data_IF_804952831985
#
_entry.id   IF_804952831985
#
_cell.length_a   1.000
_cell.length_b   1.000
_cell.length_c   1.000
_cell.angle_alpha   90.00
_cell.angle_beta   90.00
_cell.angle_gamma   90.00
#
_symmetry.space_group_name_H-M   'P 1'
#
loop_
_entity.id
_entity.type
_entity.pdbx_description
1 polymer ?
#
# COMPACT_ATOMS: atom_id res chain seq x y z
N UNK A 1 -5.92 -12.74 9.78
CA UNK A 1 -7.06 -12.17 10.02
C UNK A 1 -6.44 -11.02 11.21
N UNK A 2 -6.00 -11.78 12.46
CA UNK A 2 -6.08 -10.74 14.01
C UNK A 2 -5.04 -9.58 13.17
N UNK A 3 -3.91 -10.16 12.76
CA UNK A 3 -3.05 -9.11 12.71
C UNK A 3 -3.62 -8.04 11.67
N UNK A 4 -4.42 -8.08 10.70
CA UNK A 4 -4.63 -6.93 9.80
C UNK A 4 -5.97 -6.23 10.78
N UNK A 5 -6.79 -6.73 11.67
CA UNK A 5 -7.51 -5.86 12.40
C UNK A 5 -6.58 -5.19 13.48
N UNK A 6 -6.11 -5.78 13.67
CA UNK A 6 -4.53 -4.54 15.12
C UNK A 6 -4.47 -3.64 13.93
N UNK A 7 -3.93 -3.75 12.63
CA UNK A 7 -2.72 -2.76 12.06
C UNK A 7 -4.10 -2.05 11.39
N UNK A 8 -5.21 -1.85 11.06
CA UNK A 8 -6.36 -1.61 10.85
C UNK A 8 -6.80 -0.41 12.04
N UNK A 9 -7.15 -1.31 13.19
CA UNK A 9 -6.92 -0.29 14.16
C UNK A 9 -5.83 0.66 14.56
N UNK A 10 -4.66 0.33 14.88
CA UNK A 10 -3.43 1.12 14.94
C UNK A 10 -3.38 2.34 13.53
N UNK A 11 -4.06 2.31 12.50
CA UNK A 11 -3.97 2.98 11.32
C UNK A 11 -5.18 4.21 11.67
N UNK A 12 -5.92 3.54 12.59
CA UNK A 12 -7.68 4.43 13.04
C UNK A 12 -6.95 5.47 13.85
N UNK A 13 -6.23 5.14 15.11
CA UNK A 13 -5.40 5.65 16.07
C UNK A 13 -4.90 6.46 15.00
N UNK A 14 -3.97 6.72 14.77
CA UNK A 14 -3.05 7.45 13.70
C UNK A 14 -4.02 8.66 13.04
N UNK A 15 -5.37 8.58 12.48
CA UNK A 15 -6.17 9.19 11.81
C UNK A 15 -6.16 10.51 13.30
N UNK A 16 -5.59 11.76 12.44
CA UNK A 16 -5.63 12.76 13.47
C UNK A 16 -6.91 14.44 12.66
N UNK A 17 -7.32 14.68 13.52
CA UNK A 17 -7.95 15.73 12.78
C UNK A 17 -6.90 17.04 12.28
N UNK A 18 -5.67 16.94 12.73
CA UNK A 18 -4.68 17.70 11.71
C UNK A 18 -4.06 17.05 10.23
N UNK A 19 -5.12 15.72 9.99
CA UNK A 19 -4.37 15.24 8.62
C UNK A 19 -5.94 15.75 8.04
N UNK A 20 -7.09 15.76 8.36
CA UNK A 20 -8.07 16.67 7.41
C UNK A 20 -7.85 17.98 7.42
N UNK A 21 -7.26 18.76 8.42
CA UNK A 21 -6.95 19.91 8.28
C UNK A 21 -5.48 20.29 7.30
N UNK A 22 -5.48 19.54 7.11
CA UNK A 22 -4.13 19.75 5.99
C UNK A 22 -4.77 19.59 4.60
N UNK A 23 -5.72 19.11 4.56
CA UNK A 23 -6.44 19.02 3.14
C UNK A 23 -6.87 20.44 2.75
N UNK A 24 -7.13 21.45 3.68
CA UNK A 24 -7.67 22.81 3.29
C UNK A 24 -6.59 23.37 2.80
N UNK A 25 -5.30 22.96 3.35
CA UNK A 25 -4.11 23.80 3.69
C UNK A 25 -3.51 23.55 2.08
N UNK A 26 -3.41 22.26 1.95
CA UNK A 26 -3.01 21.80 0.56
C UNK A 26 -3.81 20.92 -0.33
N UNK A 27 -4.80 21.55 -0.96
CA UNK A 27 -5.80 20.65 -1.23
C UNK A 27 -5.25 20.03 -2.78
N UNK A 28 -4.34 20.66 -3.72
CA UNK A 28 -3.13 20.77 -4.56
C UNK A 28 -2.78 19.37 -4.29
N UNK A 29 -1.71 19.52 -3.21
CA UNK A 29 -1.00 18.02 -3.39
C UNK A 29 -1.60 17.12 -2.78
N UNK A 30 -2.48 17.29 -1.65
CA UNK A 30 -3.56 15.94 -1.96
C UNK A 30 -3.68 15.19 -2.48
N UNK A 31 -4.79 16.32 -3.61
CA UNK A 31 -5.00 15.57 -4.80
C UNK A 31 -4.07 15.34 -5.54
N UNK A 32 -3.21 15.60 -5.84
CA UNK A 32 -2.46 14.54 -6.88
C UNK A 32 -1.58 13.96 -6.16
N UNK A 33 -1.43 14.02 -5.50
CA UNK A 33 -1.06 12.56 -4.55
C UNK A 33 -1.87 11.41 -4.28
N UNK A 34 -3.30 11.91 -4.41
CA UNK A 34 -4.63 10.81 -4.58
C UNK A 34 -4.36 10.42 -5.51
N UNK A 35 -4.18 11.17 -6.79
CA UNK A 35 -4.60 10.36 -8.01
C UNK A 35 -2.92 9.33 -8.18
N UNK A 36 -1.84 9.74 -8.27
CA UNK A 36 -0.90 9.27 -8.07
C UNK A 36 -0.70 7.72 -7.56
N UNK A 37 -1.33 7.81 -6.21
CA UNK A 37 -1.77 6.41 -5.73
C UNK A 37 -2.78 5.64 -6.08
N UNK A 38 -4.12 6.15 -6.52
CA UNK A 38 -5.12 5.67 -6.52
C UNK A 38 -5.58 5.12 -8.03
N UNK A 39 -4.83 6.24 -9.10
CA UNK A 39 -5.16 6.24 -10.84
C UNK A 39 -3.53 5.72 -11.00
N UNK A 40 -2.84 6.38 -10.94
CA UNK A 40 -1.53 6.02 -11.67
C UNK A 40 -0.59 4.59 -11.51
N UNK A 41 -0.33 4.75 -9.75
CA UNK A 41 0.01 3.42 -9.89
C UNK A 41 -0.99 2.07 -10.82
N UNK A 42 -2.28 2.05 -10.08
CA UNK A 42 -2.70 0.53 -10.46
C UNK A 42 -2.71 0.87 -12.22
N UNK A 43 -2.81 1.76 -12.98
CA UNK A 43 -2.35 1.92 -14.46
C UNK A 43 -0.45 1.07 -14.61
N UNK A 44 -0.14 1.80 -13.61
CA UNK A 44 1.53 1.34 -14.01
C UNK A 44 1.52 -0.29 -13.55
N UNK A 45 0.84 -0.56 -13.29
CA UNK A 45 1.17 -1.99 -12.53
C UNK A 45 0.83 -3.00 -13.44
N UNK A 46 -0.47 -2.29 -13.97
CA UNK A 46 -1.09 -3.51 -15.32
C UNK A 46 0.01 -3.01 -16.73
N UNK A 47 0.42 -2.18 -16.71
CA UNK A 47 0.90 -2.33 -18.22
C UNK A 47 2.64 -2.76 -17.35
N UNK A 48 3.05 -3.13 -16.49
CA UNK A 48 4.33 -3.82 -16.37
C UNK A 48 3.59 -4.75 -16.26
N UNK A 49 2.48 -5.59 -15.25
CA UNK A 49 2.01 -7.24 -15.31
C UNK A 49 1.96 -7.75 -17.26
N UNK A 50 1.30 -6.74 -17.80
CA UNK A 50 0.68 -6.80 -19.57
C UNK A 50 2.57 -7.10 -20.25
N UNK A 51 2.95 -6.12 -19.74
CA UNK A 51 4.62 -6.16 -20.57
C UNK A 51 5.13 -6.93 -20.22
N UNK A 52 5.31 -7.38 -18.94
CA UNK A 52 6.28 -8.47 -18.41
C UNK A 52 5.27 -10.37 -18.50
N UNK A 53 4.46 -10.62 -19.21
CA UNK A 53 3.94 -11.32 -19.56
C UNK A 53 3.30 -12.29 -17.96
N UNK A 54 3.23 -11.47 -17.09
CA UNK A 54 3.11 -12.31 -15.70
C UNK A 54 1.53 -13.56 -16.16
N UNK A 55 1.83 -14.65 -14.91
CA UNK A 55 0.73 -15.09 -14.91
C UNK A 55 -0.75 -14.48 -14.40
N UNK A 56 -1.76 -15.24 -14.78
CA UNK A 56 -2.75 -14.58 -14.00
C UNK A 56 -3.07 -14.09 -12.65
N UNK A 57 -2.71 -15.34 -11.74
CA UNK A 57 -2.22 -15.15 -10.26
C UNK A 57 -0.99 -14.23 -9.55
N UNK A 58 -0.10 -13.50 -10.68
CA UNK A 58 1.07 -12.83 -10.51
C UNK A 58 0.63 -11.53 -10.99
N UNK A 59 -0.44 -11.37 -11.85
CA UNK A 59 -1.25 -10.58 -12.77
C UNK A 59 -1.84 -9.73 -11.47
N UNK A 60 -2.94 -10.41 -11.35
CA UNK A 60 -3.64 -10.20 -9.81
C UNK A 60 -2.81 -9.44 -8.90
N UNK A 61 -2.10 -10.58 -7.87
CA UNK A 61 -1.48 -10.39 -6.71
C UNK A 61 -0.46 -9.05 -7.38
N UNK A 62 0.28 -8.52 -8.20
CA UNK A 62 0.53 -6.91 -8.40
C UNK A 62 -0.17 -6.09 -8.36
N UNK A 63 -1.40 -6.40 -9.35
CA UNK A 63 -1.83 -5.34 -9.22
C UNK A 63 -3.07 -4.88 -8.10
N UNK A 64 -3.29 -5.72 -6.94
CA UNK A 64 -3.56 -6.01 -5.54
C UNK A 64 -3.07 -5.13 -4.47
N UNK A 65 -1.77 -5.24 -5.00
CA UNK A 65 -0.91 -4.50 -4.17
C UNK A 65 -0.51 -3.21 -4.68
N UNK A 66 -0.83 -2.02 -5.71
CA UNK A 66 -0.86 -1.34 -6.35
C UNK A 66 -2.84 -0.96 -5.99
N UNK A 67 -3.22 -1.42 -5.94
CA UNK A 67 -4.85 -1.08 -5.69
C UNK A 67 -4.86 -0.61 -3.23
N UNK A 68 -3.95 -1.26 -3.17
CA UNK A 68 -3.87 -1.47 -1.40
C UNK A 68 -3.72 0.18 -1.31
N UNK A 69 -3.85 0.92 -0.41
CA UNK A 69 -3.47 2.34 0.22
C UNK A 69 -1.67 2.40 0.38
N UNK A 70 -1.60 3.89 0.88
CA UNK A 70 -0.45 3.93 1.20
C UNK A 70 0.24 3.44 2.18
N UNK A 71 1.51 2.85 2.97
CA UNK A 71 1.99 2.03 3.93
C UNK A 71 1.98 3.05 5.06
N UNK A 72 1.70 3.03 6.24
CA UNK A 72 2.09 3.80 7.10
C UNK A 72 3.36 3.70 7.78
N UNK A 73 4.35 3.34 7.04
CA UNK A 73 5.69 3.22 7.26
C UNK A 73 6.06 4.40 6.22
N UNK A 74 5.61 4.98 5.10
CA UNK A 74 5.43 5.95 4.68
C UNK A 74 5.83 7.26 5.33
N UNK A 75 5.38 7.65 6.69
CA UNK A 75 5.56 8.46 6.96
C UNK A 75 6.69 8.77 8.04
N UNK A 76 7.57 7.40 8.34
CA UNK A 76 8.35 7.77 8.76
C UNK A 76 9.89 7.73 7.59
N UNK A 77 9.74 7.05 6.38
CA UNK A 77 10.59 7.68 4.93
C UNK A 77 10.50 9.23 4.43
N UNK A 78 9.17 9.81 4.94
CA UNK A 78 8.72 10.65 4.51
C UNK A 78 9.47 12.08 5.47
N UNK A 79 9.56 11.67 7.08
CA UNK A 79 10.28 12.52 7.66
C UNK A 79 11.62 11.85 7.73
N UNK A 80 12.11 10.86 7.51
CA UNK A 80 13.66 10.93 7.19
C UNK A 80 14.63 11.78 5.83
N UNK A 81 13.21 11.76 4.73
CA UNK A 81 13.56 12.37 3.87
C UNK A 81 13.80 13.56 3.76
N UNK A 82 13.52 14.63 4.96
CA UNK A 82 12.89 15.59 5.29
C UNK A 82 11.81 16.22 4.62
N UNK A 83 10.91 15.22 4.13
CA UNK A 83 9.20 15.49 3.57
C UNK A 83 8.62 16.43 4.84
N UNK A 84 7.28 16.01 3.71
CA UNK A 84 6.23 17.11 4.85
C UNK A 84 5.22 16.01 5.36
N UNK A 85 5.74 15.58 6.90
CA UNK A 85 5.65 14.59 7.48
C UNK A 85 3.38 14.28 7.26
N UNK A 86 3.39 15.71 7.71
CA UNK A 86 1.42 16.43 7.50
C UNK A 86 0.94 16.05 6.85
N UNK A 87 1.77 16.41 5.27
CA UNK A 87 1.18 15.85 4.18
C UNK A 87 0.85 13.95 4.08
N UNK A 88 2.26 13.09 4.18
CA UNK A 88 2.19 11.89 4.69
C UNK A 88 1.29 11.52 5.00
N UNK A 89 1.03 11.79 6.32
CA UNK A 89 -0.56 11.18 7.12
C UNK A 89 -1.59 11.06 6.67
N UNK A 90 -1.67 12.70 5.93
CA UNK A 90 -3.08 12.82 5.22
C UNK A 90 -3.08 11.94 3.82
N UNK A 91 -1.93 11.80 3.05
CA UNK A 91 -2.37 10.80 1.88
C UNK A 91 -2.91 9.44 2.47
N UNK A 92 -2.02 9.07 3.27
CA UNK A 92 -2.03 7.66 3.72
C UNK A 92 -3.64 7.60 4.69
N UNK A 93 -3.76 8.33 5.34
CA UNK A 93 -5.46 8.15 5.82
C UNK A 93 -6.54 8.28 4.62
N UNK A 94 -6.37 9.14 3.84
CA UNK A 94 -7.38 9.21 2.62
C UNK A 94 -7.26 8.41 1.72
N UNK A 95 -5.91 7.92 1.25
CA UNK A 95 -6.12 6.66 0.58
C UNK A 95 -6.57 5.32 1.16
N UNK A 96 -6.51 5.19 2.52
CA UNK A 96 -7.04 3.89 3.41
C UNK A 96 -8.57 3.86 3.52
N UNK A 97 -8.75 5.06 3.27
CA UNK A 97 -10.70 5.30 3.07
C UNK A 97 -11.02 5.22 1.68
N UNK A 98 -10.16 5.77 1.07
CA UNK A 98 -10.49 5.99 -0.89
C UNK A 98 -10.53 4.08 -1.60
N UNK A 99 -9.71 3.54 -1.17
CA UNK A 99 -9.09 2.13 -1.57
C UNK A 99 -9.87 1.13 -0.81
N UNK A 100 -10.94 1.54 0.60
CA UNK A 100 -11.79 0.33 0.76
C UNK A 100 -13.21 0.08 -0.63
N UNK A 101 -13.25 1.28 -1.31
CA UNK A 101 -14.33 1.11 -2.57
C UNK A 101 -13.60 1.10 -3.67
N UNK A 102 -12.43 1.56 -4.26
CA UNK A 102 -12.00 1.67 -5.07
C UNK A 102 -11.55 0.33 -5.28
N UNK A 103 -10.48 -0.27 -4.59
CA UNK A 103 -9.42 -1.66 -4.55
C UNK A 103 -10.77 -2.87 -5.30
N UNK A 104 -11.95 -3.01 -4.79
CA UNK A 104 -12.85 -4.09 -5.09
C UNK A 104 -13.60 -3.76 -6.52
N UNK A 105 -13.51 -2.59 -7.02
CA UNK A 105 -14.23 -2.24 -8.40
C UNK A 105 -13.01 -2.29 -9.55
N UNK A 106 -11.55 -1.96 -8.76
CA UNK A 106 -10.58 -2.27 -9.86
C UNK A 106 -10.23 -3.64 -10.23
N UNK A 107 -10.00 -4.33 -8.90
CA UNK A 107 -9.58 -5.51 -8.77
C UNK A 107 -10.90 -6.25 -9.81
N UNK A 108 -12.22 -6.23 -9.79
CA UNK A 108 -13.01 -7.04 -10.91
C UNK A 108 -12.67 -6.53 -12.11
N UNK A 109 -12.80 -5.18 -12.60
CA UNK A 109 -11.92 -4.98 -14.00
C UNK A 109 -11.41 -5.49 -14.23
N UNK A 110 -10.07 -5.61 -13.60
CA UNK A 110 -8.38 -6.50 -13.55
C UNK A 110 -8.79 -7.69 -13.91
N UNK A 111 -9.86 -8.38 -13.11
CA UNK A 111 -9.92 -10.05 -12.90
C UNK A 111 -10.78 -10.06 -14.83
N UNK A 112 -11.99 -9.66 -14.88
CA UNK A 112 -12.20 -9.50 -16.21
C UNK A 112 -11.25 -9.62 -17.40
N UNK A 113 -10.67 -8.82 -17.53
CA UNK A 113 -9.72 -8.07 -18.54
C UNK A 113 -8.49 -9.61 -18.32
N UNK A 114 -7.95 -9.96 -17.22
CA UNK A 114 -6.95 -10.74 -17.29
C UNK A 114 -7.83 -12.65 -17.74
N UNK A 115 -9.19 -12.28 -16.98
CA UNK A 115 -9.94 -13.73 -17.57
C UNK A 115 -9.81 -13.80 -19.59
N UNK A 116 -9.88 -12.33 -20.18
CA UNK A 116 -10.33 -12.50 -21.10
C UNK A 116 -8.84 -12.54 -22.07
N UNK A 117 -7.85 -11.95 -21.62
CA UNK A 117 -6.49 -12.23 -22.20
C UNK A 117 -5.89 -13.47 -22.01
N UNK A 118 -5.79 -14.49 -20.54
CA UNK A 118 -5.64 -15.70 -20.57
C UNK A 118 -6.54 -16.57 -20.61
N UNK A 119 -8.05 -16.52 -21.08
CA UNK A 119 -8.83 -17.40 -21.27
C UNK A 119 -9.44 -18.44 -19.89
N UNK A 120 -8.74 -18.07 -18.66
CA UNK A 120 -8.83 -18.34 -17.15
C UNK A 120 -9.89 -17.86 -16.83
N UNK A 121 -10.96 -18.16 -15.85
CA UNK A 121 -12.26 -18.01 -15.73
C UNK A 121 -11.73 -17.42 -14.37
N UNK A 122 -11.51 -16.23 -14.06
CA UNK A 122 -11.12 -15.40 -12.60
C UNK A 122 -12.59 -15.04 -11.98
N UNK A 123 -13.47 -15.71 -11.35
CA UNK A 123 -14.46 -15.10 -10.77
C UNK A 123 -14.50 -14.23 -9.36
N UNK A 124 -14.38 -13.14 -9.33
CA UNK A 124 -14.05 -12.16 -8.03
C UNK A 124 -15.73 -12.02 -7.70
N UNK A 125 -15.95 -12.69 -6.19
CA UNK A 125 -17.10 -12.05 -5.51
C UNK A 125 -16.75 -10.92 -5.18
N UNK A 126 -17.51 -9.63 -5.58
CA UNK A 126 -17.33 -8.12 -5.49
C UNK A 126 -17.68 -8.17 -3.98
N UNK A 127 -19.12 -8.55 -4.18
CA UNK A 127 -19.88 -8.06 -3.09
C UNK A 127 -19.35 -8.83 -1.48
N UNK A 128 -18.55 -10.05 -1.89
CA UNK A 128 -17.74 -10.34 -0.21
C UNK A 128 -16.79 -9.32 -0.27
N UNK A 129 -15.71 -9.20 -1.45
CA UNK A 129 -14.47 -7.95 -1.51
C UNK A 129 -15.15 -7.14 -0.40
N UNK A 130 -16.05 -6.19 -0.60
CA UNK A 130 -17.11 -4.69 -0.33
C UNK A 130 -17.24 -5.64 1.45
N UNK A 131 -18.23 -6.12 1.25
CA UNK A 131 -18.17 -6.76 2.71
C UNK A 131 -17.25 -6.87 4.03
N UNK A 132 -16.29 -7.77 3.14
CA UNK A 132 -15.04 -7.79 4.15
C UNK A 132 -14.07 -6.61 4.55
N UNK A 133 -13.88 -5.95 3.04
CA UNK A 133 -13.11 -4.59 3.57
C UNK A 133 -13.73 -3.81 4.73
N UNK A 134 -15.35 -3.93 4.36
CA UNK A 134 -15.73 -2.59 5.25
C UNK A 134 -15.12 -3.36 6.63
N UNK A 135 -15.35 -4.78 6.66
CA UNK A 135 -15.62 -5.31 8.26
C UNK A 135 -13.97 -5.45 8.58
N UNK A 136 -13.48 -5.69 8.39
CA UNK A 136 -12.45 -6.14 8.40
C UNK A 136 -10.68 -4.82 8.29
N UNK A 137 -10.99 -3.56 7.54
CA UNK A 137 -10.73 -2.82 7.64
C UNK A 137 -10.99 -1.49 8.15
N UNK A 138 -12.11 -0.82 7.78
CA UNK A 138 -12.93 -0.18 8.03
C UNK A 138 -13.22 0.20 9.61
N UNK A 139 -14.43 -0.92 9.76
CA UNK A 139 -14.63 -0.96 11.35
C UNK A 139 -12.93 -0.65 12.26
N UNK A 140 -12.62 -1.90 12.19
CA UNK A 140 -11.05 -1.40 13.05
C UNK A 140 -10.49 0.10 12.59
N UNK A 141 -10.96 0.51 11.98
CA UNK A 141 -10.06 1.66 11.45
C UNK A 141 -11.06 2.59 12.25
N UNK A 142 -12.42 2.28 12.10
CA UNK A 142 -13.07 3.55 12.93
C UNK A 142 -13.54 3.79 14.37
N UNK A 143 -12.96 2.20 14.65
CA UNK A 143 -12.79 1.92 16.68
C UNK A 143 -11.66 2.50 16.76
N UNK A 144 -10.33 2.41 16.22
CA UNK A 144 -9.49 3.19 16.26
C UNK A 144 -9.17 4.91 16.48
N UNK A 145 -10.20 5.05 15.35
CA UNK A 145 -10.21 6.87 15.50
C UNK A 145 -11.15 7.12 16.55
N UNK A 146 -12.30 6.43 16.78
CA UNK A 146 -13.19 6.93 17.57
C UNK A 146 -12.63 6.72 18.79
N UNK A 147 -11.73 5.43 19.25
CA UNK A 147 -11.16 5.55 20.35
C UNK A 147 -9.95 6.75 20.77
N UNK A 148 -9.32 7.10 20.02
CA UNK A 148 -8.50 8.21 19.97
C UNK A 148 -9.12 9.79 20.59
N UNK A 149 -10.40 9.56 20.06
CA UNK A 149 -11.24 10.49 19.95
C UNK A 149 -11.42 11.01 21.28
N UNK A 150 -11.87 9.99 22.36
CA UNK A 150 -12.89 9.75 23.52
C UNK A 150 -11.54 9.50 24.38
N UNK A 151 -10.77 8.60 23.93
CA UNK A 151 -9.32 8.30 24.91
C UNK A 151 -8.23 8.73 24.62
N UNK A 152 -7.96 9.23 24.71
CA UNK A 152 -6.29 9.86 23.80
C UNK A 152 -5.06 9.26 24.41
N UNK A 153 -5.34 8.99 25.75
CA UNK A 153 -4.49 9.00 26.26
C UNK A 153 -3.95 7.71 26.50
N UNK A 154 -5.14 6.88 26.29
CA UNK A 154 -5.27 5.35 26.36
C UNK A 154 -4.45 5.18 25.00
N UNK A 155 -5.09 5.81 23.89
CA UNK A 155 -4.77 5.37 22.24
C UNK A 155 -3.86 5.46 22.30
N UNK A 156 -2.64 6.31 22.83
CA UNK A 156 -1.10 6.44 22.59
C UNK A 156 -0.26 5.42 23.37
N UNK A 157 -0.83 5.09 25.05
CA UNK A 157 -0.05 3.73 25.30
C UNK A 157 -0.85 2.44 24.71
N UNK A 158 -1.69 2.23 24.32
CA UNK A 158 -1.94 0.98 23.28
C UNK A 158 -1.65 0.79 21.85
N UNK A 159 -1.27 1.67 21.05
CA UNK A 159 -0.73 2.14 20.16
C UNK A 159 0.45 1.45 20.36
N UNK A 160 1.39 2.42 22.09
CA UNK A 160 2.89 2.28 21.53
C UNK A 160 3.15 0.44 22.15
N UNK A 161 2.17 -0.30 22.79
CA UNK A 161 2.02 -1.70 22.89
C UNK A 161 2.17 -2.47 22.06
N UNK A 162 0.76 -1.92 21.05
CA UNK A 162 -0.01 -2.97 19.47
C UNK A 162 1.25 -2.80 18.54
N UNK A 163 2.05 -1.69 18.44
CA UNK A 163 2.91 -1.71 17.41
C UNK A 163 4.01 -2.65 17.83
N UNK A 164 4.56 -2.47 18.85
CA UNK A 164 5.63 -3.50 19.87
C UNK A 164 5.50 -5.62 18.94
N UNK A 165 4.32 -5.60 18.98
CA UNK A 165 3.80 -6.62 18.92
C UNK A 165 3.22 -6.97 17.11
N UNK A 166 2.32 -5.99 16.59
CA UNK A 166 2.29 -5.53 15.19
C UNK A 166 3.43 -6.14 14.57
N UNK A 167 4.44 -5.53 14.36
CA UNK A 167 5.52 -5.30 13.42
C UNK A 167 6.36 -7.02 14.01
N UNK A 168 7.00 -7.38 14.88
CA UNK A 168 7.68 -9.09 14.67
C UNK A 168 5.91 -9.85 14.37
N UNK A 169 4.96 -9.83 14.62
CA UNK A 169 4.05 -10.62 13.91
C UNK A 169 4.12 -10.60 12.55
N UNK A 170 4.30 -9.74 11.86
CA UNK A 170 3.89 -9.13 10.42
C UNK A 170 5.30 -9.59 9.79
N UNK A 171 6.35 -10.17 10.55
CA UNK A 171 7.92 -9.94 10.38
C UNK A 171 7.69 -12.07 10.28
N UNK A 172 6.64 -12.44 11.47
CA UNK A 172 6.42 -13.94 11.29
C UNK A 172 5.56 -14.43 10.21
N UNK A 173 4.76 -13.76 10.06
CA UNK A 173 3.87 -14.03 8.96
C UNK A 173 4.61 -13.87 7.59
N UNK A 174 5.65 -13.37 7.04
CA UNK A 174 6.04 -12.74 6.24
C UNK A 174 7.05 -13.85 5.61
N UNK A 175 8.04 -14.56 6.80
CA UNK A 175 8.76 -15.14 7.42
C UNK A 175 8.27 -16.64 6.60
N UNK A 176 6.62 -17.20 7.22
CA UNK A 176 6.17 -18.31 7.65
C UNK A 176 5.72 -18.27 6.20
N UNK A 177 5.20 -17.38 5.28
CA UNK A 177 4.83 -17.15 3.54
C UNK A 177 6.26 -17.59 3.07
N UNK A 178 7.83 -16.96 2.93
CA UNK A 178 8.60 -16.99 2.43
C UNK A 178 9.18 -18.40 2.38
N UNK A 179 9.15 -19.50 3.69
CA UNK A 179 9.49 -20.74 3.82
C UNK A 179 8.69 -21.03 3.18
N UNK A 180 7.08 -21.06 3.18
CA UNK A 180 6.19 -22.00 2.83
C UNK A 180 6.30 -22.35 0.89
N UNK A 181 6.50 -20.86 0.28
CA UNK A 181 6.76 -20.54 -1.05
C UNK A 181 7.86 -20.66 -1.54
N UNK A 182 9.02 -20.95 -0.53
CA UNK A 182 10.14 -20.73 -1.48
C UNK A 182 10.67 -21.34 -2.32
N UNK A 183 10.31 -22.76 -3.20
CA UNK A 183 10.35 -22.97 -4.09
C UNK A 183 9.99 -21.93 -5.93
N UNK A 184 8.56 -21.54 -5.50
CA UNK A 184 8.04 -20.40 -6.28
C UNK A 184 8.48 -19.14 -6.31
N UNK A 185 9.27 -18.56 -4.85
CA UNK A 185 9.57 -17.34 -4.39
C UNK A 185 10.85 -17.38 -5.02
N UNK A 186 11.70 -18.31 -5.30
CA UNK A 186 13.41 -19.05 -6.24
C UNK A 186 12.95 -19.05 -7.56
N UNK A 187 12.14 -19.67 -7.83
CA UNK A 187 11.72 -19.89 -9.51
C UNK A 187 11.32 -18.75 -9.87
N UNK A 188 10.62 -17.79 -9.80
CA UNK A 188 9.52 -16.77 -10.18
C UNK A 188 10.15 -15.63 -9.48
N UNK A 189 11.84 -15.37 -8.84
CA UNK A 189 12.38 -14.44 -7.98
C UNK A 189 12.66 -12.96 -9.16
N UNK A 190 13.13 -13.75 -10.53
CA UNK A 190 13.66 -12.89 -11.41
C UNK A 190 12.37 -12.02 -12.10
N UNK A 191 11.53 -13.02 -12.68
CA UNK A 191 9.91 -12.02 -12.87
C UNK A 191 9.28 -10.67 -11.59
N UNK A 192 9.31 -11.81 -10.41
CA UNK A 192 8.54 -11.07 -9.50
C UNK A 192 9.27 -9.95 -9.30
N UNK A 193 10.81 -9.90 -8.81
CA UNK A 193 11.49 -9.35 -8.46
C UNK A 193 11.81 -7.96 -9.68
N UNK A 194 11.90 -8.16 -11.08
CA UNK A 194 11.44 -7.01 -11.99
C UNK A 194 10.16 -6.44 -12.11
N UNK A 195 9.14 -7.38 -11.38
CA UNK A 195 7.57 -6.63 -11.63
C UNK A 195 7.78 -5.83 -10.51
N UNK A 196 7.91 -5.98 -9.40
CA UNK A 196 7.85 -5.05 -8.42
C UNK A 196 8.91 -4.26 -8.23
N UNK A 197 10.07 -4.07 -9.16
CA UNK A 197 11.24 -2.79 -8.93
C UNK A 197 10.83 -1.87 -9.98
N UNK A 198 10.15 -2.46 -11.23
CA UNK A 198 9.71 -1.88 -11.59
C UNK A 198 8.46 -0.97 -11.35
N UNK A 199 7.39 -1.47 -11.03
CA UNK A 199 6.24 -0.35 -10.68
C UNK A 199 6.78 0.44 -9.60
N UNK A 200 7.86 -0.13 -8.58
CA UNK A 200 8.10 0.88 -7.79
C UNK A 200 8.75 1.96 -8.18
N UNK A 201 9.61 1.89 -9.12
CA UNK A 201 10.74 2.64 -9.87
C UNK A 201 9.96 3.35 -10.63
N UNK A 202 9.14 3.30 -11.64
CA UNK A 202 8.19 4.00 -12.58
C UNK A 202 7.03 4.77 -11.66
N UNK A 203 6.88 4.25 -10.85
CA UNK A 203 5.69 4.94 -9.81
C UNK A 203 6.71 6.24 -9.34
N UNK A 204 7.96 6.21 -8.67
CA UNK A 204 8.42 6.78 -7.95
C UNK A 204 8.93 7.98 -8.98
N UNK A 205 9.62 7.94 -10.47
CA UNK A 205 9.53 8.56 -11.68
C UNK A 205 8.30 9.60 -12.01
N UNK A 206 6.72 8.75 -12.36
CA UNK A 206 5.73 9.51 -12.64
C UNK A 206 5.47 10.43 -11.39
N UNK A 207 5.42 9.97 -10.38
CA UNK A 207 4.99 10.75 -9.12
C UNK A 207 6.00 12.30 -8.94
N UNK A 208 7.23 11.75 -9.38
CA UNK A 208 8.13 13.29 -9.46
C UNK A 208 7.90 13.79 -10.22
N UNK A 209 7.60 13.17 -11.51
CA UNK A 209 6.19 14.11 -12.95
C UNK A 209 5.48 14.93 -12.34
N UNK A 210 4.73 14.31 -12.11
CA UNK A 210 3.50 15.01 -11.58
C UNK A 210 3.64 16.29 -10.17
N UNK A 211 4.72 15.97 -9.12
CA UNK A 211 5.12 16.60 -8.48
C UNK A 211 5.79 18.16 -8.88
N UNK A 212 6.62 17.63 -10.38
CA UNK A 212 7.20 18.72 -11.03
C UNK A 212 6.04 20.02 -11.48
N UNK A 213 5.08 19.25 -12.26
CA UNK A 213 4.15 20.11 -12.73
C UNK A 213 2.77 20.43 -11.85
N UNK A 214 2.56 20.11 -10.98
CA UNK A 214 2.25 20.73 -9.18
C UNK A 214 2.75 21.77 -9.36
N UNK A 215 4.29 21.81 -9.26
CA UNK A 215 5.44 22.93 -9.14
C UNK A 215 5.23 23.58 -7.55
N UNK A 216 5.49 21.91 -7.26
CA UNK A 216 5.39 22.01 -5.36
C UNK A 216 7.22 21.83 -4.72
N UNK A 217 7.16 22.31 -3.92
CA UNK A 217 8.37 22.72 -2.74
C UNK A 217 9.37 21.30 -3.27
N UNK A 218 10.32 21.01 -2.21
CA UNK A 218 11.16 19.94 -2.42
C UNK A 218 10.54 18.89 -0.93
N UNK A 219 10.01 19.64 -0.01
CA UNK A 219 9.12 18.51 0.99
C UNK A 219 8.19 18.17 0.31
N UNK A 220 7.44 18.30 -0.24
CA UNK A 220 6.23 17.75 -0.37
C UNK A 220 6.40 16.82 -1.72
N UNK A 221 7.08 17.39 -2.66
CA UNK A 221 7.60 16.46 -3.50
C UNK A 221 8.26 15.09 -3.02
N UNK A 222 9.09 15.23 -2.52
CA UNK A 222 9.94 13.82 -1.58
C UNK A 222 8.73 13.24 -1.06
N UNK A 223 7.49 13.53 -0.56
CA UNK A 223 5.99 12.76 0.66
C UNK A 223 5.89 12.25 -0.89
N UNK A 224 5.50 12.91 -1.84
CA UNK A 224 4.58 12.52 -2.91
C UNK A 224 5.24 11.21 -3.55
N UNK A 225 6.17 11.58 -3.64
CA UNK A 225 7.51 10.27 -4.14
C UNK A 225 6.92 8.72 -3.27
N UNK A 226 7.26 9.53 -2.04
CA UNK A 226 7.93 8.37 -1.04
C UNK A 226 6.11 7.55 -0.68
N UNK A 227 5.19 8.08 -0.40
CA UNK A 227 3.68 7.70 -0.69
C UNK A 227 3.26 7.08 -1.95
N UNK A 228 3.74 7.63 -3.20
CA UNK A 228 3.44 7.03 -4.29
C UNK A 228 3.75 5.42 -4.20
N UNK A 229 5.59 5.31 -3.88
CA UNK A 229 6.22 4.26 -3.92
C UNK A 229 6.13 3.15 -2.83
N UNK A 230 5.65 3.44 -1.86
CA UNK A 230 5.46 2.86 -0.77
C UNK A 230 3.76 2.31 -0.59
N UNK A 231 3.25 1.59 -0.91
CA UNK A 231 1.95 0.58 -0.46
C UNK A 231 2.07 -0.23 0.88
N UNK A 232 0.58 -0.41 1.30
CA UNK A 232 0.22 -1.34 2.23
C UNK A 232 -0.05 -2.74 1.54
N UNK A 233 1.48 -3.35 1.58
CA UNK A 233 1.78 -4.96 0.92
C UNK A 233 1.44 -5.57 2.23
N UNK A 234 1.36 -5.51 3.31
CA UNK A 234 0.65 -6.23 4.57
C UNK A 234 -0.72 -6.07 4.34
N UNK A 235 -1.62 -5.28 3.47
CA UNK A 235 -2.89 -5.26 3.30
C UNK A 235 -2.94 -6.64 1.81
N UNK A 236 -2.21 -6.11 1.05
CA UNK A 236 -2.65 -7.02 0.03
C UNK A 236 -2.26 -8.74 0.05
N UNK A 237 -1.22 -8.82 0.88
CA UNK A 237 -0.66 -10.04 1.72
C UNK A 237 -2.22 -11.28 2.11
N UNK A 238 -2.45 -9.98 3.09
CA UNK A 238 -3.52 -10.52 4.18
C UNK A 238 -4.87 -10.69 2.98
N UNK A 239 -5.40 -9.96 2.03
CA UNK A 239 -6.34 -10.11 1.35
C UNK A 239 -5.89 -11.20 0.24
N UNK A 240 -4.74 -11.26 -0.36
CA UNK A 240 -4.83 -12.45 -1.37
C UNK A 240 -4.82 -13.99 -0.27
N UNK A 241 -4.07 -14.30 0.55
CA UNK A 241 -4.20 -14.93 1.40
C UNK A 241 -5.48 -15.31 2.59
N UNK A 242 -6.39 -14.68 2.58
CA UNK A 242 -7.62 -14.68 3.05
C UNK A 242 -8.42 -15.87 3.01
N UNK A 243 -8.54 -16.84 3.63
CA UNK A 243 -9.82 -17.96 2.89
C UNK A 243 -11.23 -17.12 2.48
N UNK A 244 -11.45 -16.40 2.83
CA UNK A 244 -12.88 -15.39 2.70
C UNK A 244 -12.62 -14.77 1.10
N UNK A 245 -11.32 -14.39 0.82
CA UNK A 245 -11.77 -13.75 -0.84
C UNK A 245 -11.05 -14.36 -1.69
N UNK A 246 -9.47 -14.78 -1.59
CA UNK A 246 -8.78 -15.38 -2.70
C UNK A 246 -7.84 -16.47 -1.89
N UNK A 247 -7.88 -17.05 -1.24
CA UNK A 247 -7.07 -17.84 -0.61
C UNK A 247 -6.31 -18.21 -1.20
N UNK A 248 -5.44 -17.32 -1.70
CA UNK A 248 -4.23 -17.58 -2.79
C UNK A 248 -2.78 -17.33 -1.76
N UNK A 249 -2.19 -18.24 -1.46
CA UNK A 249 -0.43 -17.80 -0.94
C UNK A 249 0.34 -16.89 -2.15
N UNK A 250 -0.24 -18.16 -3.64
CA UNK A 250 0.97 -17.68 -4.69
C UNK A 250 0.49 -16.13 -5.37
N UNK A 251 -0.88 -15.52 -5.28
CA UNK A 251 -0.99 -14.23 -5.26
C UNK A 251 -0.50 -13.21 -3.92
N UNK A 252 0.04 -13.89 -2.89
CA UNK A 252 0.56 -13.07 -2.55
C UNK A 252 2.31 -12.54 -2.23
N UNK A 253 2.76 -13.41 -3.53
CA UNK A 253 4.14 -13.40 -4.12
C UNK A 253 4.30 -12.05 -4.02
N UNK A 254 3.32 -11.51 -5.40
CA UNK A 254 4.27 -10.28 -5.38
C UNK A 254 4.39 -8.94 -5.31
N UNK A 255 2.79 -9.14 -3.60
CA UNK A 255 2.92 -7.86 -2.52
C UNK A 255 4.41 -8.35 -1.94
N UNK A 256 4.77 -9.76 -1.20
CA UNK A 256 5.81 -10.15 -0.11
C UNK A 256 7.08 -9.33 -0.97
N UNK A 257 7.35 -9.77 -2.39
CA UNK A 257 8.40 -9.80 -2.88
C UNK A 257 8.54 -7.52 -3.40
N UNK A 258 7.41 -6.58 -3.14
CA UNK A 258 6.53 -5.91 -3.22
C UNK A 258 7.35 -5.45 -1.81
N UNK A 259 7.29 -6.15 -0.90
CA UNK A 259 7.45 -5.30 0.17
C UNK A 259 9.24 -5.25 1.03
N UNK A 260 9.36 -6.22 0.38
CA UNK A 260 10.75 -6.33 0.29
C UNK A 260 11.60 -5.30 -0.38
N UNK A 261 11.47 -5.47 -1.36
CA UNK A 261 11.69 -4.17 -2.44
C UNK A 261 11.66 -2.54 -2.46
N UNK A 262 10.65 -2.41 -2.23
CA UNK A 262 10.20 -0.98 -1.60
C UNK A 262 11.09 -0.05 -0.61
N UNK A 263 11.00 -1.37 0.49
CA UNK A 263 12.31 -0.79 1.15
C UNK A 263 13.63 -0.53 1.39
N UNK A 264 14.29 -1.09 0.29
CA UNK A 264 15.50 -1.20 -0.34
C UNK A 264 15.57 0.30 -0.88
N UNK A 265 14.35 0.01 -2.15
CA UNK A 265 14.76 1.31 -3.36
C UNK A 265 14.45 2.41 -2.22
N UNK A 266 13.54 2.50 -1.43
CA UNK A 266 12.91 4.11 -0.73
C UNK A 266 14.20 4.08 0.30
N UNK A 267 15.00 3.53 0.78
CA UNK A 267 16.06 3.75 1.71
C UNK A 267 17.18 4.30 1.25
N UNK A 268 17.50 3.55 -0.35
CA UNK A 268 18.61 3.86 -1.32
C UNK A 268 18.12 5.26 -1.76
N UNK A 269 16.78 5.97 -2.12
CA UNK A 269 16.64 7.60 -2.16
C UNK A 269 16.51 8.05 -1.19
N UNK A 270 16.31 7.95 0.10
CA UNK A 270 16.53 8.75 1.51
C UNK A 270 17.58 9.11 1.69
N UNK A 271 18.13 8.40 1.35
CA UNK A 271 20.16 8.22 1.54
C UNK A 271 20.78 9.11 0.38
N UNK A 272 19.88 9.22 -0.83
CA UNK A 272 20.85 10.38 -1.73
C UNK A 272 20.29 11.43 -1.84
N UNK A 273 18.90 11.57 -1.09
CA UNK A 273 18.28 12.82 -1.08
C UNK A 273 19.47 13.55 -0.28
N UNK A 274 19.93 12.76 1.43
CA UNK A 274 20.43 13.50 2.61
C UNK A 274 21.65 13.80 2.14
N UNK A 275 22.19 13.30 0.86
CA UNK A 275 23.57 13.78 0.68
C UNK A 275 23.82 15.29 -0.16
N UNK A 276 22.08 15.46 -0.94
CA UNK A 276 21.83 16.69 -1.83
C UNK A 276 21.41 17.71 -0.79
N UNK A 277 20.82 17.38 0.65
CA UNK A 277 20.46 18.20 1.69
C UNK A 277 21.45 18.69 2.19
N UNK A 278 23.07 17.61 2.81
CA UNK A 278 24.40 18.37 2.98
C UNK A 278 24.89 19.35 1.96
#
# INVERSE_FOLDING_TARGET
>A
MPILIVLMFLLGIDLSKKAFANIARNPKAVLLGLIGQIVVLPVIAFGVAWLLELSPVYFMGLMLVSCCPGGSSSNVFSMLAKGDVALSVTLTALSSVITLFTLPIIMEFVSVSVSDMSGVEINLPIGKLLVQNLVLIFVPMLIGGLFKHYFSNAAEKVKKVLSKVAFPALMTLALVFFYQYKSEIIDNFAVLGLSAAALILVAMLCSSGISRIGKFNGSVRRTIVIEVGMQNADQAIAIASSPFIFNSGEMALPAIIYALLMNVILLTYVYCIRLKLK
#
